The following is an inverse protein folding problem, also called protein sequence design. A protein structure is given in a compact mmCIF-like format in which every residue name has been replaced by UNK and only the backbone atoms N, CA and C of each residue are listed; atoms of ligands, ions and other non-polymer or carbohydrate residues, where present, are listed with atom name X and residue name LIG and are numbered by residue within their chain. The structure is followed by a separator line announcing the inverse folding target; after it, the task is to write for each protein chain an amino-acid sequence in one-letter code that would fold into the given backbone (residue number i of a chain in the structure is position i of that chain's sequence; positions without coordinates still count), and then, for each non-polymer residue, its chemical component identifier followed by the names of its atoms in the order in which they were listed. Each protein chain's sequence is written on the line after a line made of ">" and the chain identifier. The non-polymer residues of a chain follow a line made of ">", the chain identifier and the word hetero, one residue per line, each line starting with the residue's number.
data_IF_051819646239
#
_entry.id   IF_051819646239
#
_cell.length_a   1.000
_cell.length_b   1.000
_cell.length_c   1.000
_cell.angle_alpha   90.00
_cell.angle_beta   90.00
_cell.angle_gamma   90.00
#
_symmetry.space_group_name_H-M   'P 1'
#
loop_
_entity.id
_entity.type
_entity.pdbx_description
1 polymer ?
#
# COMPACT_ATOMS: atom_id res chain seq x y z
N UNK A 1 54.66 -7.15 -22.50
CA UNK A 1 53.27 -6.45 -22.57
C UNK A 1 52.52 -6.76 -21.97
N UNK A 2 51.41 -6.76 -21.23
CA UNK A 2 50.47 -7.20 -21.13
C UNK A 2 49.16 -6.24 -20.93
N UNK A 3 48.22 -6.84 -20.46
CA UNK A 3 47.39 -6.14 -20.38
C UNK A 3 46.52 -6.86 -20.25
N UNK A 4 45.54 -7.00 -19.55
CA UNK A 4 44.61 -6.79 -19.28
C UNK A 4 43.64 -6.42 -18.98
N UNK A 5 42.76 -6.98 -18.94
CA UNK A 5 41.01 -6.99 -19.82
C UNK A 5 40.23 -6.91 -18.00
N UNK A 6 40.35 -5.84 -17.66
CA UNK A 6 39.32 -6.21 -16.65
C UNK A 6 37.81 -6.11 -17.23
N UNK A 7 37.06 -6.93 -16.57
CA UNK A 7 35.91 -7.29 -17.11
C UNK A 7 35.34 -7.07 -15.97
N UNK A 8 34.95 -5.75 -15.95
CA UNK A 8 34.14 -5.30 -15.05
C UNK A 8 32.68 -5.61 -15.09
N UNK A 9 32.07 -7.02 -14.35
CA UNK A 9 30.67 -7.54 -14.14
C UNK A 9 30.08 -6.28 -13.29
N UNK A 10 29.66 -5.33 -13.36
CA UNK A 10 28.65 -4.65 -12.47
C UNK A 10 27.63 -5.61 -12.51
N UNK A 11 27.91 -6.35 -11.35
CA UNK A 11 26.28 -6.59 -10.90
C UNK A 11 25.73 -5.71 -10.57
N UNK A 12 24.53 -5.15 -10.43
CA UNK A 12 23.86 -4.80 -10.02
C UNK A 12 23.13 -5.22 -8.57
N UNK A 13 24.00 -4.49 -7.68
CA UNK A 13 23.29 -5.20 -6.52
C UNK A 13 22.22 -4.44 -6.03
N UNK A 14 20.78 -4.62 -5.89
CA UNK A 14 20.00 -3.90 -5.14
C UNK A 14 20.01 -4.22 -3.79
N UNK A 15 20.98 -3.33 -3.44
CA UNK A 15 21.07 -3.35 -2.04
C UNK A 15 20.94 -2.32 -1.19
N UNK A 16 18.99 -2.60 -1.43
CA UNK A 16 18.45 -1.58 -0.62
C UNK A 16 17.73 -2.51 0.06
N UNK A 17 17.29 -2.39 1.35
CA UNK A 17 16.74 -3.28 2.52
C UNK A 17 15.91 -3.60 2.20
N UNK A 18 15.51 -5.25 2.49
CA UNK A 18 14.32 -5.76 2.17
C UNK A 18 13.65 -6.20 3.33
N UNK A 19 11.87 -5.89 2.91
CA UNK A 19 10.83 -5.69 4.01
C UNK A 19 9.98 -6.88 3.91
N UNK A 20 9.69 -6.97 4.87
CA UNK A 20 8.00 -8.05 4.75
C UNK A 20 7.07 -7.63 5.08
N UNK A 21 5.83 -7.44 4.81
CA UNK A 21 4.69 -7.05 5.96
C UNK A 21 4.17 -7.69 6.68
N UNK A 22 3.64 -7.10 7.86
CA UNK A 22 2.94 -8.02 9.20
C UNK A 22 1.81 -7.16 9.67
N UNK A 23 1.02 -7.91 10.37
CA UNK A 23 -0.51 -7.45 10.92
C UNK A 23 -0.26 -7.00 12.45
N UNK A 24 0.05 -6.03 12.61
CA UNK A 24 0.43 -5.53 14.33
C UNK A 24 -0.85 -5.51 14.30
N UNK A 25 -1.30 -5.53 16.05
CA UNK A 25 -2.40 -5.28 16.62
C UNK A 25 -2.92 -3.51 16.57
N UNK A 26 -1.70 -3.15 16.35
CA UNK A 26 -2.44 -1.49 16.59
C UNK A 26 -1.58 -0.50 15.45
N UNK A 27 -2.43 0.15 15.03
CA UNK A 27 -1.57 1.46 13.72
C UNK A 27 -1.91 2.88 13.72
N UNK A 28 -1.25 3.55 13.73
CA UNK A 28 -1.08 4.82 13.63
C UNK A 28 -0.47 5.27 15.23
N UNK A 29 0.20 4.66 15.73
CA UNK A 29 0.44 4.79 17.12
C UNK A 29 -0.30 4.26 17.75
N UNK A 30 -1.36 3.29 17.57
CA UNK A 30 -2.08 2.75 18.81
C UNK A 30 -3.71 3.41 18.21
N UNK A 31 -3.86 4.24 17.14
CA UNK A 31 -4.74 4.87 17.15
C UNK A 31 -6.09 3.48 16.50
N UNK A 32 -5.39 2.90 15.61
CA UNK A 32 -6.39 1.96 15.07
C UNK A 32 -6.01 0.75 15.73
N UNK A 33 -6.70 -0.36 16.00
CA UNK A 33 -7.49 -1.31 16.68
C UNK A 33 -7.11 -2.26 15.82
N UNK A 34 -6.77 -3.49 16.05
CA UNK A 34 -6.95 -4.85 15.02
C UNK A 34 -8.31 -5.53 14.80
N UNK A 35 -8.79 -5.82 13.86
CA UNK A 35 -10.82 -5.92 14.18
C UNK A 35 -10.29 -7.60 13.50
N UNK A 36 -9.80 -7.83 12.14
CA UNK A 36 -9.49 -8.94 11.89
C UNK A 36 -8.00 -9.16 11.10
N UNK A 37 -7.77 -10.57 11.23
CA UNK A 37 -6.49 -10.64 10.47
C UNK A 37 -6.94 -11.28 8.97
N UNK A 38 -6.73 -10.35 7.64
CA UNK A 38 -7.41 -11.43 6.51
C UNK A 38 -5.89 -11.93 5.95
N UNK A 39 -4.75 -11.77 6.34
CA UNK A 39 -3.81 -12.22 5.15
C UNK A 39 -4.37 -13.57 4.70
N UNK A 40 -4.62 -14.63 4.93
CA UNK A 40 -5.13 -15.74 4.37
C UNK A 40 -6.08 -15.54 2.99
N UNK A 41 -7.34 -14.30 3.29
CA UNK A 41 -8.22 -14.21 2.07
C UNK A 41 -7.35 -13.39 0.87
N UNK A 42 -6.60 -12.27 1.05
CA UNK A 42 -5.46 -11.97 1.00
C UNK A 42 -4.26 -13.05 -0.03
N UNK A 43 -4.02 -13.61 0.96
CA UNK A 43 -3.12 -14.73 -0.42
C UNK A 43 -4.07 -16.03 -1.21
N UNK A 44 -4.92 -15.61 -1.07
CA UNK A 44 -5.90 -16.31 -1.87
C UNK A 44 -6.17 -15.55 -2.78
N UNK A 45 -6.40 -14.28 -2.93
CA UNK A 45 -7.00 -13.68 -3.80
C UNK A 45 -5.68 -12.90 -4.96
N UNK A 46 -4.46 -13.16 -4.27
CA UNK A 46 -3.48 -12.20 -5.10
C UNK A 46 -2.62 -13.36 -5.80
N UNK A 47 -1.89 -13.41 -7.08
CA UNK A 47 -1.37 -14.42 -8.12
C UNK A 47 -0.25 -14.25 -7.06
N UNK A 48 0.50 -15.40 -6.84
CA UNK A 48 1.81 -15.34 -6.17
C UNK A 48 3.12 -15.29 -7.40
N UNK A 49 3.04 -15.19 -8.30
CA UNK A 49 3.80 -14.95 -9.49
C UNK A 49 2.96 -14.47 -10.67
N UNK A 50 3.75 -13.31 -11.23
CA UNK A 50 3.75 -12.75 -12.30
C UNK A 50 4.94 -12.00 -12.66
N UNK A 51 4.83 -10.81 -14.02
CA UNK A 51 5.65 -10.66 -14.94
C UNK A 51 6.32 -9.47 -14.10
N UNK A 52 6.08 -8.95 -13.00
CA UNK A 52 6.54 -7.37 -12.18
C UNK A 52 6.56 -8.40 -10.89
N UNK A 53 6.02 -9.04 -9.79
CA UNK A 53 6.06 -9.64 -8.88
C UNK A 53 6.28 -10.99 -8.97
N UNK A 54 7.37 -11.58 -7.82
CA UNK A 54 7.81 -13.30 -7.83
C UNK A 54 8.01 -13.75 -6.31
N UNK A 55 7.35 -14.81 -6.04
CA UNK A 55 7.02 -15.47 -4.87
C UNK A 55 6.45 -14.39 -3.48
N UNK A 56 5.45 -14.41 -4.08
CA UNK A 56 4.69 -13.38 -2.94
C UNK A 56 4.10 -13.94 -2.12
N UNK A 57 3.93 -13.23 -0.63
CA UNK A 57 2.78 -13.72 0.08
C UNK A 57 2.19 -12.40 0.46
N UNK A 58 1.32 -12.66 1.04
CA UNK A 58 0.55 -11.46 1.31
C UNK A 58 -0.03 -11.17 2.54
N UNK A 59 -0.16 -10.48 2.98
CA UNK A 59 -0.78 -10.50 4.43
C UNK A 59 -1.99 -8.71 4.69
N UNK A 60 -2.90 -8.77 5.40
CA UNK A 60 -3.70 -7.98 5.66
C UNK A 60 -4.53 -7.57 6.87
N UNK A 61 -5.16 -6.51 7.23
CA UNK A 61 -5.76 -6.14 8.21
C UNK A 61 -6.53 -5.84 8.15
N UNK A 62 -8.13 -5.64 9.20
CA UNK A 62 -9.28 -4.70 9.24
C UNK A 62 -8.41 -4.05 10.48
N UNK A 63 -8.93 -2.89 10.38
CA UNK A 63 -8.74 -1.78 11.75
C UNK A 63 -9.93 -1.13 11.86
N UNK A 64 -9.88 -0.39 13.13
CA UNK A 64 -11.07 -0.26 13.34
C UNK A 64 -10.79 1.10 14.51
N UNK A 65 -11.17 2.39 14.56
CA UNK A 65 -11.18 3.73 15.54
C UNK A 65 -12.30 4.06 15.28
N UNK A 66 -12.86 4.10 16.68
CA UNK A 66 -14.35 4.62 16.93
C UNK A 66 -15.12 4.53 15.14
N UNK A 67 -15.84 5.52 14.69
CA UNK A 67 -16.54 5.15 13.47
C UNK A 67 -15.43 4.89 12.31
N UNK A 68 -14.60 5.00 12.34
CA UNK A 68 -13.12 4.42 11.20
C UNK A 68 -13.15 3.32 11.18
N UNK A 69 -13.21 3.11 9.93
CA UNK A 69 -12.57 1.49 9.46
C UNK A 69 -11.42 1.46 8.64
N UNK A 70 -9.99 0.80 8.50
CA UNK A 70 -9.17 0.77 7.75
C UNK A 70 -8.71 -0.40 7.40
N UNK A 71 -7.95 -0.48 6.41
CA UNK A 71 -7.89 -1.78 6.02
C UNK A 71 -6.28 -2.02 4.91
N UNK A 72 -5.68 -2.62 5.50
CA UNK A 72 -4.59 -2.76 5.32
C UNK A 72 -4.34 -4.46 4.30
N UNK A 73 -3.60 -3.86 3.24
CA UNK A 73 -3.31 -4.72 2.39
C UNK A 73 -1.76 -4.54 1.90
N UNK A 74 -1.01 -5.69 1.95
CA UNK A 74 0.42 -5.89 1.51
C UNK A 74 0.78 -7.18 0.78
N UNK A 75 2.11 -6.94 -0.07
CA UNK A 75 2.57 -8.04 -0.60
C UNK A 75 4.04 -7.72 -0.60
N UNK A 76 4.82 -9.24 -0.63
CA UNK A 76 6.10 -9.09 -0.16
C UNK A 76 6.70 -10.19 -0.73
N UNK A 77 7.89 -10.27 -1.38
CA UNK A 77 8.25 -11.08 -2.50
C UNK A 77 10.02 -10.16 -3.10
N UNK A 78 9.56 -10.50 -4.39
CA UNK A 78 10.58 -9.79 -5.06
C UNK A 78 9.75 -9.18 -6.21
N UNK A 79 9.69 -7.97 -6.04
CA UNK A 79 9.38 -6.61 -7.03
C UNK A 79 10.15 -5.96 -8.21
N UNK A 80 10.41 -6.85 -8.88
CA UNK A 80 11.25 -6.20 -10.35
C UNK A 80 11.19 -4.39 -10.23
N UNK A 81 10.05 -3.85 -10.70
CA UNK A 81 9.57 -2.66 -10.83
C UNK A 81 8.20 -1.82 -9.92
N UNK A 82 8.78 -1.09 -8.69
CA UNK A 82 8.01 -0.84 -7.52
C UNK A 82 7.04 0.34 -8.60
N UNK A 83 6.90 1.10 -9.42
CA UNK A 83 5.77 1.68 -9.90
C UNK A 83 4.74 0.91 -10.56
N UNK A 84 5.26 -0.24 -11.01
CA UNK A 84 4.71 -1.18 -11.83
C UNK A 84 3.74 -1.70 -10.70
N UNK A 85 3.85 -1.78 -9.71
CA UNK A 85 3.45 -2.60 -8.62
C UNK A 85 2.72 -1.71 -8.25
N UNK A 86 2.55 -0.44 -7.66
CA UNK A 86 1.27 0.22 -7.67
C UNK A 86 0.64 0.63 -8.76
N UNK A 87 0.79 0.90 -10.17
CA UNK A 87 -0.13 1.03 -10.85
C UNK A 87 -0.93 -0.45 -10.78
N UNK A 88 -0.39 -1.71 -10.59
CA UNK A 88 -1.16 -3.12 -10.03
C UNK A 88 -2.74 -2.80 -9.22
N UNK A 89 -1.94 -2.42 -8.14
CA UNK A 89 -2.96 -1.79 -6.69
C UNK A 89 -3.94 -0.90 -7.12
N UNK A 90 -3.48 0.15 -7.87
CA UNK A 90 -4.26 1.29 -8.27
C UNK A 90 -5.67 0.67 -9.44
N UNK A 91 -5.22 0.18 -10.35
CA UNK A 91 -5.79 -1.01 -11.13
C UNK A 91 -6.81 -1.89 -10.39
N UNK A 92 -6.38 -2.45 -9.61
CA UNK A 92 -7.17 -3.77 -9.00
C UNK A 92 -7.85 -2.81 -8.10
N UNK A 93 -7.75 -2.39 -7.67
CA UNK A 93 -9.06 -1.25 -6.61
C UNK A 93 -9.97 -0.80 -7.30
N UNK A 94 -10.17 -0.73 -8.56
CA UNK A 94 -11.39 -0.45 -9.81
C UNK A 94 -11.67 -1.53 -10.78
N UNK A 95 -11.57 -2.62 -10.51
CA UNK A 95 -11.36 -3.48 -11.19
C UNK A 95 -12.90 -4.24 -10.70
N UNK A 96 -13.87 -4.06 -10.14
CA UNK A 96 -14.84 -4.39 -9.14
C UNK A 96 -16.20 -3.86 -10.15
N UNK A 97 -15.60 -2.58 -10.96
CA UNK A 97 -16.79 -1.90 -11.77
C UNK A 97 -18.04 -0.94 -10.60
N UNK A 98 -17.51 -1.12 -9.36
CA UNK A 98 -18.23 -0.38 -8.17
C UNK A 98 -17.08 0.80 -8.00
N UNK A 99 -15.72 1.09 -8.03
CA UNK A 99 -15.26 1.93 -7.61
C UNK A 99 -14.79 2.39 -8.78
N UNK A 100 -14.30 3.84 -8.58
CA UNK A 100 -14.52 4.97 -9.22
C UNK A 100 -13.38 5.90 -8.91
N UNK A 101 -12.59 6.68 -9.91
CA UNK A 101 -11.68 7.61 -9.19
C UNK A 101 -12.33 8.61 -8.88
N UNK A 102 -12.43 9.36 -7.95
CA UNK A 102 -12.93 10.96 -7.84
C UNK A 102 -12.02 11.72 -7.51
N UNK A 103 -11.05 11.58 -6.74
CA UNK A 103 -9.50 12.30 -7.08
C UNK A 103 -8.15 11.42 -7.78
N UNK A 104 -7.87 12.19 -8.81
CA UNK A 104 -6.74 10.95 -9.06
C UNK A 104 -5.68 10.91 -8.39
N UNK A 105 -4.67 9.60 -8.63
CA UNK A 105 -3.76 9.36 -7.33
C UNK A 105 -2.54 10.52 -7.50
N UNK A 106 -2.19 11.05 -6.86
CA UNK A 106 -0.30 11.65 -7.34
C UNK A 106 0.46 11.51 -5.92
N UNK A 107 2.10 11.73 -6.20
CA UNK A 107 2.98 11.65 -5.30
C UNK A 107 2.39 12.31 -3.71
N UNK A 108 2.90 12.07 -2.65
CA UNK A 108 2.69 13.03 -1.35
C UNK A 108 4.13 12.62 -0.35
N UNK A 109 5.14 13.79 -0.22
CA UNK A 109 5.87 13.60 0.77
C UNK A 109 5.24 13.27 1.79
N UNK A 110 5.88 12.41 2.93
CA UNK A 110 5.18 12.80 4.47
C UNK A 110 6.34 14.43 5.04
N UNK A 111 4.93 14.72 5.76
CA UNK A 111 5.73 15.89 6.33
C UNK A 111 6.56 15.70 7.16
N UNK A 112 6.84 14.60 7.99
CA UNK A 112 8.12 14.17 9.11
C UNK A 112 9.59 13.63 7.65
N UNK A 113 9.20 13.42 6.33
CA UNK A 113 9.98 13.21 5.24
C UNK A 113 10.49 11.78 5.34
N UNK A 114 11.21 11.07 4.28
CA UNK A 114 11.22 9.65 3.88
C UNK A 114 10.44 9.54 2.38
N UNK A 115 10.73 8.30 1.67
CA UNK A 115 9.90 8.29 0.46
C UNK A 115 8.18 8.27 0.39
N UNK A 116 7.76 9.09 -0.78
CA UNK A 116 6.80 9.61 -1.21
C UNK A 116 5.74 8.24 -1.36
N UNK A 117 4.29 8.63 -1.09
CA UNK A 117 2.92 7.63 -1.14
C UNK A 117 2.35 8.41 -2.35
N UNK A 118 1.60 7.31 -2.97
CA UNK A 118 1.03 7.61 -3.47
C UNK A 118 -0.30 7.65 -3.78
N UNK A 119 -1.29 8.79 -3.26
CA UNK A 119 -2.69 8.84 -2.65
C UNK A 119 -3.46 9.25 -3.64
N UNK A 120 -4.86 8.98 -3.38
CA UNK A 120 -5.81 9.62 -4.21
C UNK A 120 -7.01 9.64 -3.46
N UNK A 121 -8.45 9.72 -3.95
CA UNK A 121 -9.75 9.38 -3.02
C UNK A 121 -10.41 8.54 -4.69
N UNK A 122 -10.84 7.01 -3.75
CA UNK A 122 -11.93 6.85 -4.92
C UNK A 122 -13.42 7.08 -3.96
N UNK A 123 -14.33 6.61 -4.99
CA UNK A 123 -15.48 6.40 -4.61
C UNK A 123 -16.45 5.21 -4.66
N UNK A 124 -16.62 3.95 -4.04
CA UNK A 124 -17.33 2.73 -3.84
C UNK A 124 -18.99 3.02 -3.94
N UNK A 125 -19.73 2.62 -4.90
CA UNK A 125 -21.16 2.58 -5.16
C UNK A 125 -21.07 1.38 -3.57
N UNK A 126 -22.16 1.04 -2.39
CA UNK A 126 -22.14 0.07 -1.94
C UNK A 126 -24.16 0.35 -1.82
N UNK A 127 -24.21 -0.93 -2.07
CA UNK A 127 -26.26 -0.92 -1.79
C UNK A 127 -27.24 0.64 -1.87
N UNK A 128 -26.50 0.65 -3.42
CA UNK A 128 -26.75 2.34 -3.73
C UNK A 128 -26.54 3.35 -3.29
N UNK A 129 -25.31 3.47 -2.56
CA UNK A 129 -24.81 4.15 -1.67
C UNK A 129 -23.17 4.82 -1.90
N UNK A 130 -23.05 5.98 -2.18
CA UNK A 130 -21.60 6.02 -2.64
C UNK A 130 -20.69 6.29 -0.92
N UNK A 131 -19.76 5.72 -1.24
CA UNK A 131 -18.96 5.48 0.07
C UNK A 131 -17.22 6.35 -0.11
N UNK A 132 -17.08 7.62 0.13
CA UNK A 132 -15.78 8.02 -0.11
C UNK A 132 -14.68 7.49 0.21
N UNK A 133 -13.61 6.62 -0.31
CA UNK A 133 -12.52 5.87 0.72
C UNK A 133 -11.12 6.16 -0.03
N UNK A 134 -10.34 7.41 0.63
CA UNK A 134 -9.09 7.85 0.50
C UNK A 134 -8.17 6.86 0.33
N UNK A 135 -7.61 6.53 -0.10
CA UNK A 135 -6.18 5.32 -0.10
C UNK A 135 -4.65 5.96 -0.43
N UNK A 136 -3.34 5.11 0.10
CA UNK A 136 -2.12 5.83 -0.15
C UNK A 136 -1.90 4.06 -0.12
N UNK A 137 -0.57 4.05 -1.50
CA UNK A 137 0.08 3.03 -2.04
C UNK A 137 1.51 3.47 -1.50
N UNK A 138 2.36 2.53 -1.46
CA UNK A 138 4.04 2.31 -1.74
C UNK A 138 4.32 1.08 -2.16
N UNK A 139 5.57 1.19 -2.86
CA UNK A 139 6.35 0.02 -2.79
C UNK A 139 7.78 0.33 -2.83
N UNK A 140 8.33 -0.90 -2.88
CA UNK A 140 9.78 -1.02 -3.31
C UNK A 140 9.95 -2.12 -3.82
N UNK A 141 11.39 -2.83 -3.54
CA UNK A 141 11.89 -3.60 -4.16
C UNK A 141 11.42 -4.98 -3.72
N UNK A 142 10.93 -4.80 -2.55
CA UNK A 142 10.90 -6.06 -1.57
C UNK A 142 9.43 -6.01 -0.85
N UNK A 143 8.19 -5.08 -1.57
CA UNK A 143 7.02 -4.94 -0.21
C UNK A 143 6.27 -3.88 -1.20
N UNK A 144 5.04 -4.40 -1.13
CA UNK A 144 3.77 -3.31 -1.44
C UNK A 144 2.78 -3.06 -0.52
N UNK A 145 2.44 -2.28 -0.45
CA UNK A 145 1.23 -2.09 0.43
C UNK A 145 0.45 -1.10 -0.13
N UNK A 146 -0.97 -0.68 0.63
CA UNK A 146 -2.22 -0.10 0.63
C UNK A 146 -2.64 0.23 1.71
N UNK A 147 -3.30 1.27 2.10
CA UNK A 147 -4.32 1.45 3.60
C UNK A 147 -5.18 2.38 2.68
N UNK A 148 -6.52 1.60 2.83
CA UNK A 148 -7.40 2.79 2.41
C UNK A 148 -9.00 2.94 3.38
N UNK A 149 -9.79 3.81 3.75
CA UNK A 149 -10.12 4.21 4.98
C UNK A 149 -11.55 4.77 4.75
N UNK A 150 -12.63 4.45 6.00
CA UNK A 150 -13.33 4.95 5.80
C UNK A 150 -14.06 5.17 7.14
N UNK A 151 -15.07 6.36 7.28
CA UNK A 151 -15.77 6.47 8.16
C UNK A 151 -17.52 6.57 7.80
N UNK A 152 -18.00 5.53 8.86
CA UNK A 152 -19.23 5.42 9.26
C UNK A 152 -19.91 6.92 9.60
N UNK A 153 -19.38 7.82 10.14
CA UNK A 153 -20.01 8.96 10.17
C UNK A 153 -20.14 9.94 9.20
N UNK A 154 -19.59 9.67 8.12
CA UNK A 154 -19.19 10.74 6.94
C UNK A 154 -19.05 9.96 5.66
N UNK A 155 -19.96 8.74 5.84
CA UNK A 155 -19.13 8.03 4.57
C UNK A 155 -19.52 8.95 2.44
N UNK A 156 -20.25 9.61 2.75
CA UNK A 156 -20.70 10.31 1.51
C UNK A 156 -20.23 12.00 1.47
N UNK A 157 -19.10 12.04 2.01
CA UNK A 157 -18.30 13.02 2.26
C UNK A 157 -17.95 13.31 0.94
N UNK A 158 -17.53 14.89 0.69
CA UNK A 158 -16.92 15.56 -0.96
C UNK A 158 -15.43 14.46 -0.59
N UNK A 159 -14.82 13.85 -2.09
CA UNK A 159 -14.02 13.46 -2.08
C UNK A 159 -12.81 14.53 -2.07
N UNK A 160 -13.29 15.54 -2.47
CA UNK A 160 -12.37 16.64 -2.88
C UNK A 160 -11.85 17.11 -1.21
N UNK A 161 -12.84 17.03 -0.09
CA UNK A 161 -12.85 17.35 1.23
C UNK A 161 -11.50 17.03 1.89
N UNK A 162 -11.06 15.32 1.47
CA UNK A 162 -10.25 14.55 1.83
C UNK A 162 -8.91 15.35 2.18
N UNK A 163 -8.41 15.76 3.06
CA UNK A 163 -6.87 16.16 3.10
C UNK A 163 -6.05 14.86 3.16
N UNK A 164 -5.71 15.12 1.67
CA UNK A 164 -4.00 13.96 1.63
C UNK A 164 -3.30 13.73 2.21
N UNK A 165 -2.73 15.30 2.37
CA UNK A 165 -1.62 15.10 2.88
C UNK A 165 -1.54 14.46 3.83
N UNK A 166 -2.47 15.07 4.99
CA UNK A 166 -2.59 14.39 6.15
C UNK A 166 -2.72 12.95 6.03
N UNK A 167 -3.75 12.57 5.27
CA UNK A 167 -3.83 10.81 5.16
C UNK A 167 -2.25 10.18 4.45
N UNK A 168 -1.42 10.90 3.97
CA UNK A 168 -0.56 10.27 3.16
C UNK A 168 1.00 10.23 4.73
N UNK A 169 0.66 11.57 5.89
CA UNK A 169 1.40 11.54 6.71
C UNK A 169 1.14 10.46 7.66
N UNK A 170 -0.31 9.86 8.27
CA UNK A 170 -0.98 9.14 8.33
C UNK A 170 -0.30 7.30 8.05
N UNK A 171 -0.38 7.40 6.59
CA UNK A 171 0.27 6.31 5.95
C UNK A 171 1.77 5.90 6.14
N UNK A 172 2.41 7.18 6.08
CA UNK A 172 3.44 6.86 6.41
C UNK A 172 4.05 5.99 7.49
N UNK A 173 3.14 6.57 8.78
CA UNK A 173 3.83 6.30 10.47
C UNK A 173 3.59 4.46 10.17
N UNK A 174 1.93 4.37 9.47
CA UNK A 174 1.82 2.72 9.46
C UNK A 174 2.23 2.14 8.51
N UNK A 175 3.11 2.86 7.49
CA UNK A 175 4.19 1.72 6.62
C UNK A 175 5.29 1.73 7.77
N UNK A 176 5.91 2.51 8.43
CA UNK A 176 7.03 1.69 9.39
C UNK A 176 6.71 0.96 10.54
N UNK A 177 5.33 0.89 10.26
CA UNK A 177 4.68 -0.37 11.34
C UNK A 177 4.58 -1.50 10.77
N UNK A 178 4.10 -1.27 9.63
CA UNK A 178 3.63 -3.07 8.78
C UNK A 178 5.17 -3.75 8.59
N UNK A 179 6.10 -2.35 8.24
CA UNK A 179 7.25 -2.71 6.95
C UNK A 179 8.13 -3.50 8.34
N UNK A 180 8.95 -4.47 7.95
CA UNK A 180 10.02 -5.00 8.79
C UNK A 180 10.79 -5.86 8.03
N UNK A 181 12.26 -5.14 8.63
CA UNK A 181 13.47 -5.63 7.84
C UNK A 181 13.13 -7.03 7.87
N UNK A 182 13.90 -7.88 6.41
CA UNK A 182 14.33 -9.17 6.53
C UNK A 182 15.58 -9.23 6.42
N UNK A 183 16.46 -9.62 7.54
CA UNK A 183 17.51 -10.17 8.14
C UNK A 183 18.40 -10.90 7.52
#
# INVERSE_FOLDING_TARGET
>A
MGIRGGGSSSGGSDGGPKYRITVPQTLAGGEYKLAKDISQQASEAVPHDGANEHNIKAAGGQYSSGTKSLVMLGLYGVIDDPETAIEHSINGMTRDGKTEVAVADKEFTPSGGGDPLTCGVDVRTEMGQKVTLPFCIWADSSASANVAETDASELSKDPRSVDLQEFADKAAKIRSEVRKPVG
#
